data_IF_487901451357
#
_entry.id   IF_487901451357
#
_cell.length_a   1.000
_cell.length_b   1.000
_cell.length_c   1.000
_cell.angle_alpha   90.00
_cell.angle_beta   90.00
_cell.angle_gamma   90.00
#
_symmetry.space_group_name_H-M   'P 1'
#
loop_
_entity.id
_entity.type
_entity.pdbx_description
1 polymer ?
#
# COMPACT_ATOMS: atom_id res chain seq x y z
N UNK A 1 -20.15 -23.40 12.55
CA UNK A 1 -18.63 -23.51 13.08
C UNK A 1 -18.16 -22.36 14.40
N UNK A 2 -18.19 -23.63 15.52
CA UNK A 2 -17.62 -23.43 16.75
C UNK A 2 -16.25 -23.27 16.58
N UNK A 3 -15.69 -21.81 16.20
CA UNK A 3 -14.20 -21.95 16.47
C UNK A 3 -13.70 -21.90 17.52
N UNK A 4 -12.89 -22.77 18.05
CA UNK A 4 -11.83 -22.79 18.97
C UNK A 4 -11.57 -21.42 19.79
N UNK A 5 -11.53 -20.73 20.51
CA UNK A 5 -10.81 -19.75 21.43
C UNK A 5 -9.69 -19.05 21.12
N UNK A 6 -8.91 -20.15 21.05
CA UNK A 6 -7.69 -19.86 20.92
C UNK A 6 -7.19 -20.06 18.98
N UNK A 7 -7.89 -19.46 18.33
CA UNK A 7 -7.60 -19.28 16.44
C UNK A 7 -7.08 -17.93 16.58
N UNK A 8 -5.74 -18.11 16.21
CA UNK A 8 -5.01 -16.89 16.05
C UNK A 8 -4.81 -16.77 14.51
N UNK A 9 -4.74 -17.74 13.38
CA UNK A 9 -4.82 -17.60 12.10
C UNK A 9 -6.11 -18.56 11.23
N UNK A 10 -6.17 -17.37 10.50
CA UNK A 10 -7.90 -17.84 9.44
C UNK A 10 -7.30 -17.69 7.94
N UNK A 11 -7.27 -18.44 7.14
CA UNK A 11 -7.28 -18.61 5.81
C UNK A 11 -8.67 -18.75 5.49
N UNK A 12 -9.51 -17.52 4.76
CA UNK A 12 -10.91 -17.97 4.14
C UNK A 12 -10.83 -18.50 2.72
N UNK A 13 -10.22 -19.18 1.70
CA UNK A 13 -10.25 -19.29 0.66
C UNK A 13 -11.26 -20.18 -0.26
N UNK A 14 -12.47 -20.03 0.44
CA UNK A 14 -13.40 -20.81 -0.36
C UNK A 14 -14.88 -19.67 -0.76
N UNK A 15 -15.06 -20.17 -1.61
CA UNK A 15 -16.53 -19.41 -2.49
C UNK A 15 -17.44 -20.28 -1.70
N UNK A 16 -18.38 -19.77 -1.23
CA UNK A 16 -19.70 -20.05 -0.77
C UNK A 16 -20.73 -19.61 -1.65
N UNK A 17 -21.67 -21.02 -1.50
CA UNK A 17 -23.30 -20.27 -1.82
C UNK A 17 -24.39 -20.50 -0.73
N UNK A 18 -24.97 -19.53 -0.35
CA UNK A 18 -24.76 -18.01 0.11
C UNK A 18 -23.50 -18.11 0.32
N UNK A 19 -22.98 -16.84 -0.03
CA UNK A 19 -21.68 -16.01 0.98
C UNK A 19 -21.60 -16.11 2.21
N UNK A 20 -20.74 -16.66 2.92
CA UNK A 20 -20.52 -16.59 4.57
C UNK A 20 -20.25 -15.21 4.64
N UNK A 21 -20.56 -14.36 5.46
CA UNK A 21 -19.81 -12.89 6.13
C UNK A 21 -19.05 -13.76 7.37
N UNK A 22 -17.74 -13.85 6.84
CA UNK A 22 -16.91 -14.43 7.77
C UNK A 22 -16.34 -13.23 9.13
N UNK A 23 -16.59 -12.20 8.83
CA UNK A 23 -16.16 -11.02 9.40
C UNK A 23 -17.16 -11.00 11.03
N UNK A 24 -18.17 -12.00 10.84
CA UNK A 24 -19.51 -11.71 12.16
C UNK A 24 -18.85 -13.05 12.51
N UNK A 25 -18.39 -14.41 12.14
CA UNK A 25 -17.97 -15.13 12.81
C UNK A 25 -17.04 -15.21 13.63
N UNK A 26 -16.03 -14.73 13.13
CA UNK A 26 -14.38 -14.85 13.29
C UNK A 26 -14.22 -12.96 14.17
N UNK A 27 -14.89 -12.08 14.12
CA UNK A 27 -14.71 -10.52 14.66
C UNK A 27 -14.15 -10.22 16.00
N UNK A 28 -14.74 -11.92 16.58
CA UNK A 28 -14.58 -11.65 18.55
C UNK A 28 -13.84 -12.51 18.39
N UNK A 29 -13.00 -12.85 18.06
CA UNK A 29 -11.55 -14.09 17.83
C UNK A 29 -10.42 -13.46 18.67
N UNK A 30 -9.54 -13.99 19.26
CA UNK A 30 -8.03 -13.00 19.73
C UNK A 30 -7.21 -13.39 18.35
N UNK A 31 -7.78 -13.38 17.11
CA UNK A 31 -7.53 -13.79 15.78
C UNK A 31 -6.53 -12.72 15.40
N UNK A 32 -4.48 -13.19 15.12
CA UNK A 32 -3.89 -12.26 14.49
C UNK A 32 -3.33 -12.54 13.25
N UNK A 33 -3.62 -13.30 12.54
CA UNK A 33 -4.14 -12.86 11.31
C UNK A 33 -5.30 -13.19 10.33
N UNK A 34 -5.78 -12.72 9.44
CA UNK A 34 -7.24 -13.41 9.22
C UNK A 34 -6.20 -12.88 7.31
N UNK A 35 -6.97 -14.14 6.56
CA UNK A 35 -6.59 -13.78 5.08
C UNK A 35 -7.78 -14.22 4.17
N UNK A 36 -8.28 -13.40 3.51
CA UNK A 36 -9.72 -13.48 3.03
C UNK A 36 -9.32 -13.61 1.53
N UNK A 37 -9.96 -14.65 1.07
CA UNK A 37 -9.67 -14.98 -1.03
C UNK A 37 -10.85 -15.27 -1.65
N UNK A 38 -11.04 -14.65 -2.63
CA UNK A 38 -12.21 -15.14 -3.28
C UNK A 38 -13.27 -14.46 -2.77
N UNK A 39 -13.30 -13.44 -1.82
CA UNK A 39 -15.46 -13.36 -1.04
C UNK A 39 -15.83 -12.03 -1.42
N UNK A 40 -16.51 -12.02 -1.28
CA UNK A 40 -17.38 -10.67 -0.98
C UNK A 40 -17.51 -10.17 0.28
N UNK A 41 -17.28 -8.71 0.74
CA UNK A 41 -17.66 -8.55 2.24
C UNK A 41 -18.13 -6.84 2.21
N UNK A 42 -19.33 -7.57 2.76
CA UNK A 42 -20.56 -6.24 2.86
C UNK A 42 -20.87 -6.13 4.04
N UNK A 43 -21.36 -4.84 4.29
CA UNK A 43 -21.85 -4.35 5.34
C UNK A 43 -20.99 -4.67 6.80
N UNK A 44 -19.71 -4.34 6.84
CA UNK A 44 -19.00 -3.74 7.99
C UNK A 44 -19.62 -3.33 8.82
N UNK A 45 -19.67 -3.64 10.25
CA UNK A 45 -20.90 -2.17 10.86
C UNK A 45 -19.50 -1.69 11.66
N UNK A 46 -19.65 -0.40 11.93
CA UNK A 46 -18.83 0.30 12.86
C UNK A 46 -18.65 -0.17 14.16
N UNK A 47 -17.97 -1.62 14.45
CA UNK A 47 -18.06 -2.21 15.94
C UNK A 47 -16.39 -2.44 16.36
N UNK A 48 -15.77 -1.04 17.32
CA UNK A 48 -14.51 -0.74 18.33
C UNK A 48 -14.12 -2.31 18.88
N UNK A 49 -14.74 -3.41 18.61
CA UNK A 49 -14.30 -4.13 19.38
C UNK A 49 -14.35 -5.93 18.54
N UNK A 50 -14.42 -5.83 17.43
CA UNK A 50 -13.84 -6.70 16.21
C UNK A 50 -11.90 -6.68 16.12
N UNK A 51 -11.37 -8.07 15.94
CA UNK A 51 -10.57 -8.04 15.30
C UNK A 51 -9.14 -6.81 16.36
N UNK A 52 -9.41 -7.13 17.80
CA UNK A 52 -8.47 -6.37 18.72
C UNK A 52 -7.06 -6.72 18.78
N UNK A 53 -6.93 -8.18 18.54
CA UNK A 53 -5.44 -8.80 17.96
C UNK A 53 -4.70 -8.68 17.30
N UNK A 54 -5.78 -8.39 15.74
CA UNK A 54 -5.18 -8.50 14.63
C UNK A 54 -3.81 -7.78 13.96
N UNK A 55 -2.93 -7.96 13.36
CA UNK A 55 -1.73 -8.00 13.01
C UNK A 55 -1.50 -7.95 11.52
N UNK A 56 -2.21 -9.05 11.07
CA UNK A 56 -2.18 -9.05 9.60
C UNK A 56 -3.20 -9.18 8.58
N UNK A 57 -3.57 -8.78 7.53
CA UNK A 57 -4.82 -8.51 7.17
C UNK A 57 -4.43 -8.56 5.58
N UNK A 58 -4.69 -9.77 4.96
CA UNK A 58 -4.75 -9.96 3.80
C UNK A 58 -6.19 -10.24 3.07
N UNK A 59 -6.53 -9.52 1.85
CA UNK A 59 -7.39 -9.51 0.16
C UNK A 59 -7.29 -9.62 -0.66
N UNK A 60 -7.79 -11.22 -0.88
CA UNK A 60 -7.26 -10.99 -2.16
C UNK A 60 -8.48 -11.94 -3.07
N UNK A 61 -8.51 -10.74 -4.38
CA UNK A 61 -10.05 -11.06 -5.34
C UNK A 61 -10.85 -10.79 -4.06
N UNK A 62 -11.11 -10.14 -3.59
CA UNK A 62 -12.09 -9.45 -2.62
C UNK A 62 -12.89 -8.47 -3.36
N UNK A 63 -14.58 -8.51 -3.27
CA UNK A 63 -15.22 -7.43 -3.44
C UNK A 63 -15.42 -7.12 -2.37
N UNK A 64 -15.36 -5.50 -2.35
CA UNK A 64 -15.46 -4.99 -0.68
C UNK A 64 -15.98 -3.26 -1.08
N UNK A 65 -16.69 -2.52 -0.41
CA UNK A 65 -16.77 -1.07 -0.50
C UNK A 65 -15.51 -0.49 0.19
N UNK A 66 -15.83 0.70 -0.71
CA UNK A 66 -14.40 1.37 0.65
C UNK A 66 -14.48 1.89 1.45
N UNK A 67 -15.92 1.67 1.67
CA UNK A 67 -16.57 2.56 3.04
C UNK A 67 -16.13 1.14 4.01
N UNK A 68 -16.89 -0.22 3.33
CA UNK A 68 -16.35 -1.22 4.42
C UNK A 68 -14.73 -1.51 4.69
N UNK A 69 -14.45 -1.36 4.04
CA UNK A 69 -12.24 -1.54 3.98
C UNK A 69 -12.24 -0.88 4.65
N UNK A 70 -12.88 1.11 5.12
CA UNK A 70 -12.04 1.41 6.08
C UNK A 70 -12.39 1.11 7.48
N UNK A 71 -13.88 0.77 7.56
CA UNK A 71 -14.33 0.36 9.08
C UNK A 71 -13.71 -0.72 9.12
N UNK A 72 -12.93 -1.64 8.47
CA UNK A 72 -12.71 -2.85 8.76
C UNK A 72 -11.11 -2.65 9.46
N UNK A 73 -10.14 -1.70 8.71
CA UNK A 73 -9.02 -1.32 8.89
C UNK A 73 -8.89 -0.46 10.30
N UNK A 74 -9.58 0.68 10.56
CA UNK A 74 -9.68 1.80 11.53
C UNK A 74 -9.83 1.48 12.81
N UNK A 75 -10.79 0.10 13.05
CA UNK A 75 -10.50 -0.58 14.67
C UNK A 75 -9.81 -1.33 15.12
N UNK A 76 -8.68 -1.83 14.20
CA UNK A 76 -7.66 -2.97 14.40
C UNK A 76 -6.85 -2.19 14.77
N UNK A 77 -6.66 -2.34 16.71
CA UNK A 77 -5.79 -1.37 17.03
C UNK A 77 -4.13 -2.22 17.57
N UNK A 78 -3.51 -3.28 16.43
CA UNK A 78 -2.50 -3.85 16.31
C UNK A 78 -2.04 -4.02 14.71
N UNK A 79 -3.50 -3.93 14.00
CA UNK A 79 -2.44 -4.05 12.54
C UNK A 79 -1.32 -3.42 12.12
N UNK A 80 -0.44 -4.32 12.03
CA UNK A 80 0.88 -4.14 11.34
C UNK A 80 1.37 -4.12 9.98
N UNK A 81 0.42 -5.08 9.11
CA UNK A 81 0.59 -5.39 7.93
C UNK A 81 -0.45 -5.85 7.01
N UNK A 82 -0.64 -4.40 6.16
CA UNK A 82 -2.12 -4.71 5.34
C UNK A 82 -1.90 -5.12 3.57
N UNK A 83 -2.73 -6.42 3.23
CA UNK A 83 -2.41 -6.03 1.99
C UNK A 83 -3.83 -6.42 1.23
N UNK A 84 -3.48 -6.03 0.08
CA UNK A 84 -4.76 -5.66 -0.85
C UNK A 84 -3.93 -6.30 -2.40
N UNK A 85 -4.93 -7.29 -2.53
CA UNK A 85 -4.39 -7.91 -3.77
C UNK A 85 -5.32 -8.23 -4.91
N UNK A 86 -5.97 -7.65 -5.81
CA UNK A 86 -6.45 -7.76 -6.70
C UNK A 86 -8.06 -7.62 -5.64
N UNK A 87 -8.26 -6.45 -5.92
CA UNK A 87 -9.50 -5.53 -5.29
C UNK A 87 -10.43 -5.34 -5.82
N UNK A 88 -11.69 -5.59 -5.98
CA UNK A 88 -13.08 -4.90 -6.71
C UNK A 88 -13.71 -4.17 -5.83
N UNK A 89 -13.62 -2.64 -5.71
CA UNK A 89 -13.91 -1.80 -4.59
C UNK A 89 -15.24 -1.34 -5.62
N UNK A 90 -16.47 -1.37 -4.46
CA UNK A 90 -17.88 -1.33 -5.23
C UNK A 90 -17.96 0.12 -4.33
N UNK A 91 -17.93 1.03 -5.77
CA UNK A 91 -18.98 2.42 -5.75
C UNK A 91 -19.95 2.82 -6.19
N UNK A 92 -20.85 3.43 -5.31
CA UNK A 92 -21.84 4.54 -6.31
C UNK A 92 -21.29 5.16 -6.72
N UNK A 93 -20.29 5.66 -6.94
CA UNK A 93 -20.48 7.35 -7.43
C UNK A 93 -18.72 7.13 -8.83
N UNK A 94 -18.95 7.97 -9.78
CA UNK A 94 -18.02 7.90 -10.48
C UNK A 94 -16.25 8.22 -10.27
N UNK A 95 -15.95 8.67 -9.09
CA UNK A 95 -14.46 8.63 -8.81
C UNK A 95 -14.46 7.91 -7.52
N UNK A 96 -13.80 7.04 -7.26
CA UNK A 96 -13.34 5.79 -6.44
C UNK A 96 -12.32 6.05 -5.49
N UNK A 97 -12.64 6.43 -4.41
CA UNK A 97 -11.54 6.66 -3.42
C UNK A 97 -11.62 6.14 -2.27
N UNK A 98 -10.38 5.70 -1.90
CA UNK A 98 -10.27 4.30 -0.67
C UNK A 98 -9.52 5.53 0.61
N UNK A 99 -10.10 5.73 1.61
CA UNK A 99 -9.57 6.16 2.63
C UNK A 99 -9.02 5.13 3.89
N UNK A 100 -7.56 5.32 4.17
CA UNK A 100 -7.59 4.13 5.04
C UNK A 100 -6.38 4.99 5.98
N UNK A 101 -7.27 4.91 7.82
CA UNK A 101 -6.72 5.12 8.77
C UNK A 101 -6.19 4.26 9.80
N UNK A 102 -4.38 4.78 9.84
CA UNK A 102 -4.01 3.24 10.85
C UNK A 102 -2.93 3.67 11.76
N UNK A 103 -2.91 3.89 13.27
CA UNK A 103 -1.82 4.31 14.05
C UNK A 103 0.04 3.45 13.80
N UNK A 104 -1.09 2.21 13.71
CA UNK A 104 -0.08 1.12 13.85
C UNK A 104 0.43 0.32 12.47
N UNK A 105 -0.11 0.47 11.51
CA UNK A 105 0.23 0.02 10.25
C UNK A 105 2.00 0.73 9.75
N UNK A 106 2.59 -0.58 9.64
CA UNK A 106 4.04 -0.79 9.17
C UNK A 106 3.74 -1.13 7.75
N UNK A 107 3.18 -1.96 7.45
CA UNK A 107 3.66 -2.17 5.74
C UNK A 107 1.79 -2.35 5.11
N UNK A 108 1.78 -1.51 3.78
CA UNK A 108 1.10 -1.68 2.92
C UNK A 108 1.75 -2.46 1.66
N UNK A 109 0.59 -3.56 1.40
CA UNK A 109 1.08 -3.88 -0.09
C UNK A 109 -0.36 -3.90 -0.87
N UNK A 110 -0.28 -2.63 -1.95
CA UNK A 110 -1.52 -3.03 -2.89
C UNK A 110 -1.08 -3.50 -4.43
N UNK A 111 -2.12 -3.90 -5.05
CA UNK A 111 -1.66 -4.53 -6.20
C UNK A 111 -3.28 -4.73 -6.73
N UNK A 112 -3.48 -4.29 -8.07
CA UNK A 112 -4.67 -4.36 -8.93
C UNK A 112 -5.58 -3.97 -8.02
N UNK A 113 -5.66 -2.74 -7.25
CA UNK A 113 -6.81 -2.00 -6.67
C UNK A 113 -7.35 -1.33 -7.39
N UNK A 114 -8.82 -1.73 -8.01
CA UNK A 114 -9.70 -0.90 -8.63
C UNK A 114 -10.52 0.63 -8.65
N UNK A 115 -9.34 1.19 -8.07
CA UNK A 115 -9.62 2.82 -7.51
C UNK A 115 -9.16 3.73 -7.80
N UNK A 116 -9.45 4.66 -7.67
CA UNK A 116 -8.65 6.38 -8.52
C UNK A 116 -7.89 6.67 -7.75
N UNK A 117 -8.37 6.82 -6.32
CA UNK A 117 -7.94 7.29 -5.17
C UNK A 117 -7.63 6.63 -4.10
N UNK A 118 -6.11 6.84 -3.35
CA UNK A 118 -5.92 5.99 -2.18
C UNK A 118 -5.07 6.95 -1.10
N UNK A 119 -5.85 6.98 -0.58
CA UNK A 119 -5.29 8.12 0.71
C UNK A 119 -4.90 7.47 1.87
N UNK A 120 -3.75 7.01 2.81
CA UNK A 120 -3.14 6.32 3.66
C UNK A 120 -2.94 7.40 5.11
N UNK A 121 -3.52 7.55 6.01
CA UNK A 121 -3.14 8.34 7.33
C UNK A 121 -2.70 7.28 8.20
N UNK A 122 -1.33 7.32 8.02
CA UNK A 122 -0.71 6.16 8.51
C UNK A 122 0.80 7.02 9.60
N UNK A 123 0.78 6.85 10.62
CA UNK A 123 1.87 7.53 11.69
C UNK A 123 3.21 6.72 11.55
N UNK A 124 3.38 5.35 11.20
CA UNK A 124 4.51 4.90 11.00
C UNK A 124 4.88 3.83 10.33
N UNK A 125 4.53 4.11 8.88
CA UNK A 125 5.02 3.03 8.13
C UNK A 125 5.85 3.00 7.65
N UNK A 126 6.83 1.24 7.73
CA UNK A 126 8.56 1.19 7.04
C UNK A 126 8.36 0.84 6.06
N UNK A 127 7.24 0.14 5.16
CA UNK A 127 7.37 -0.56 3.82
C UNK A 127 5.95 0.05 3.14
N UNK A 128 5.99 0.64 1.82
CA UNK A 128 5.00 0.74 0.62
C UNK A 128 5.40 0.11 -0.39
N UNK A 129 4.26 -0.99 -0.93
CA UNK A 129 4.92 -1.37 -2.07
C UNK A 129 3.08 -1.32 -2.87
N UNK A 130 3.53 -0.56 -4.22
CA UNK A 130 2.51 -0.47 -5.07
C UNK A 130 2.91 -1.54 -6.44
N UNK A 131 1.71 -1.91 -6.75
CA UNK A 131 2.27 -2.84 -7.84
C UNK A 131 0.92 -2.89 -8.68
N UNK A 132 1.25 -2.85 -9.78
CA UNK A 132 0.25 -2.87 -11.38
C UNK A 132 -1.26 -1.90 -10.65
N UNK A 133 -1.31 -0.40 -10.40
CA UNK A 133 -2.41 0.65 -10.00
C UNK A 133 -2.43 1.22 -11.16
N UNK A 134 -3.18 2.14 -11.31
CA UNK A 134 -3.75 2.54 -11.93
C UNK A 134 -4.73 3.96 -11.25
N UNK A 135 -3.55 5.18 -10.57
CA UNK A 135 -4.48 6.00 -9.69
C UNK A 135 -4.45 6.97 -10.56
N UNK A 136 -5.15 8.14 -10.21
CA UNK A 136 -5.15 9.75 -9.95
C UNK A 136 -4.09 10.34 -9.04
N UNK A 137 -4.41 9.85 -7.72
CA UNK A 137 -3.56 10.12 -6.69
C UNK A 137 -3.75 9.24 -5.79
N UNK A 138 -2.32 8.97 -5.12
CA UNK A 138 -1.85 8.54 -4.21
C UNK A 138 -1.01 9.36 -3.48
N UNK A 139 -1.96 9.09 -1.42
CA UNK A 139 -0.85 10.21 -0.33
C UNK A 139 -1.00 9.56 0.14
N UNK A 140 0.33 9.42 1.05
CA UNK A 140 0.55 8.95 2.15
C UNK A 140 0.84 10.32 3.21
N UNK A 141 -0.27 10.78 4.14
CA UNK A 141 -0.26 11.55 5.45
C UNK A 141 0.62 10.55 6.68
N UNK A 142 1.30 11.15 7.48
CA UNK A 142 1.97 10.30 8.43
C UNK A 142 3.13 10.88 8.85
N UNK A 143 3.88 10.54 9.69
CA UNK A 143 5.46 11.14 10.04
C UNK A 143 6.44 10.30 9.32
N UNK A 144 7.21 10.66 9.21
CA UNK A 144 8.00 9.68 7.90
C UNK A 144 9.16 8.78 8.64
N UNK A 145 8.66 7.60 8.40
CA UNK A 145 9.37 6.66 8.85
C UNK A 145 9.29 5.22 8.10
N UNK A 146 9.25 5.61 6.82
CA UNK A 146 9.53 5.00 5.37
C UNK A 146 10.58 4.91 5.49
N UNK A 147 10.90 3.23 5.28
CA UNK A 147 12.38 2.94 4.48
C UNK A 147 12.35 2.32 3.21
N UNK A 148 11.15 1.61 3.02
CA UNK A 148 11.08 0.76 1.60
C UNK A 148 10.34 1.06 0.79
N UNK A 149 10.67 1.57 -0.62
CA UNK A 149 9.24 2.30 -0.90
C UNK A 149 9.37 1.36 -2.77
N UNK A 150 8.77 0.27 -2.89
CA UNK A 150 8.61 -0.20 -4.07
C UNK A 150 7.45 -0.11 -4.33
N UNK A 151 7.50 0.11 -5.97
CA UNK A 151 6.46 0.54 -7.22
C UNK A 151 6.75 -0.09 -8.55
N UNK A 152 5.85 -0.76 -8.63
CA UNK A 152 6.12 -2.11 -10.09
C UNK A 152 4.84 -1.80 -11.08
N UNK A 153 4.85 -1.27 -12.15
CA UNK A 153 3.89 -1.37 -13.39
C UNK A 153 2.51 -0.06 -12.56
N UNK A 154 3.05 0.63 -12.15
CA UNK A 154 2.08 1.77 -11.66
C UNK A 154 2.14 3.36 -12.41
N UNK A 155 0.83 3.61 -12.48
CA UNK A 155 0.85 5.15 -13.46
C UNK A 155 -0.01 5.60 -12.33
N UNK A 156 0.13 6.75 -11.80
CA UNK A 156 0.10 7.29 -11.06
C UNK A 156 -0.04 8.96 -11.56
N UNK A 157 -1.04 9.53 -11.46
CA UNK A 157 -0.90 11.55 -11.86
C UNK A 157 -0.30 12.38 -10.72
N UNK A 158 -0.64 12.33 -8.94
CA UNK A 158 -0.30 12.96 -8.11
C UNK A 158 0.20 11.59 -7.32
N UNK A 159 1.39 11.82 -6.80
CA UNK A 159 1.88 10.89 -5.86
C UNK A 159 2.29 11.70 -4.49
N UNK A 160 2.12 11.76 -3.54
CA UNK A 160 2.88 12.24 -1.93
C UNK A 160 2.52 11.58 -1.36
N UNK A 161 4.22 11.49 -1.03
CA UNK A 161 4.35 10.58 0.25
C UNK A 161 5.27 11.48 1.68
N UNK A 162 4.91 13.11 1.51
CA UNK A 162 5.32 13.47 2.35
C UNK A 162 6.12 13.92 2.42
N UNK A 163 6.88 14.12 3.85
CA UNK A 163 8.21 14.25 4.72
C UNK A 163 8.50 12.53 4.86
N UNK A 164 8.09 11.66 4.47
CA UNK A 164 8.29 10.41 4.89
C UNK A 164 9.61 9.76 4.42
N UNK A 165 10.36 10.69 3.48
CA UNK A 165 11.83 10.67 2.30
C UNK A 165 12.76 10.07 2.85
N UNK A 166 13.23 10.93 4.44
CA UNK A 166 14.19 11.28 5.32
C UNK A 166 14.38 9.99 5.94
N UNK A 167 14.28 8.38 6.02
CA UNK A 167 14.41 7.04 6.50
C UNK A 167 14.65 6.34 5.30
N UNK A 168 14.19 6.61 3.88
CA UNK A 168 14.46 5.61 2.77
C UNK A 168 15.90 5.30 3.02
N UNK A 169 15.59 3.77 2.93
CA UNK A 169 16.90 2.99 2.41
C UNK A 169 16.91 2.33 1.28
N UNK A 170 16.00 1.78 0.60
CA UNK A 170 15.09 1.00 -0.35
C UNK A 170 14.44 1.82 -0.98
N UNK A 171 14.77 1.80 -2.22
CA UNK A 171 13.60 2.62 -3.49
C UNK A 171 14.16 2.26 -4.70
N UNK A 172 12.80 1.13 -4.95
CA UNK A 172 12.55 -0.02 -6.25
C UNK A 172 11.44 0.05 -7.19
N UNK A 173 11.75 1.09 -7.94
CA UNK A 173 10.94 1.47 -9.46
C UNK A 173 10.93 1.12 -10.11
N UNK A 174 9.78 0.30 -11.08
CA UNK A 174 9.59 -0.44 -11.85
C UNK A 174 8.86 -0.07 -12.75
N UNK A 175 8.92 0.32 -14.40
CA UNK A 175 7.38 0.60 -14.96
C UNK A 175 6.70 1.30 -14.84
N UNK A 176 7.05 2.84 -14.63
CA UNK A 176 6.59 3.84 -13.36
C UNK A 176 6.60 5.25 -14.42
N UNK A 177 5.73 6.23 -14.35
CA UNK A 177 5.79 7.32 -14.84
C UNK A 177 5.81 8.83 -14.14
N UNK A 178 6.72 9.65 -14.11
CA UNK A 178 6.71 10.40 -12.84
C UNK A 178 7.23 11.19 -13.05
N UNK A 179 6.82 12.77 -13.08
CA UNK A 179 7.56 14.13 -13.23
C UNK A 179 8.85 14.14 -12.24
N UNK A 180 10.42 14.77 -13.16
CA UNK A 180 11.33 14.50 -12.78
C UNK A 180 11.27 15.72 -10.70
N UNK A 181 11.04 16.54 -10.76
CA UNK A 181 11.25 17.07 -10.20
C UNK A 181 10.31 16.77 -8.29
N UNK A 182 9.49 15.84 -9.04
CA UNK A 182 8.91 14.71 -7.54
C UNK A 182 9.99 13.75 -7.35
N UNK A 183 10.39 13.09 -8.27
CA UNK A 183 11.42 12.13 -7.74
C UNK A 183 12.68 12.32 -7.40
N UNK A 184 12.87 14.00 -7.85
CA UNK A 184 14.43 14.41 -7.12
C UNK A 184 13.92 14.85 -5.66
N UNK A 185 12.64 15.48 -5.84
CA UNK A 185 12.37 15.56 -4.19
C UNK A 185 12.61 14.62 -3.09
N UNK A 186 12.01 13.92 -3.60
CA UNK A 186 11.69 12.32 -2.57
C UNK A 186 13.16 11.78 -2.22
N UNK A 187 13.69 11.39 -3.33
CA UNK A 187 15.08 10.93 -2.97
C UNK A 187 16.16 11.94 -2.58
N UNK A 188 16.43 13.33 -2.63
CA UNK A 188 17.03 14.65 -2.28
C UNK A 188 17.54 14.17 -0.87
N UNK A 189 16.33 14.14 -0.16
CA UNK A 189 16.59 13.93 1.74
C UNK A 189 17.07 12.20 1.91
N UNK A 190 16.77 11.56 1.02
CA UNK A 190 16.93 9.92 1.64
C UNK A 190 18.34 9.70 2.51
N UNK A 191 18.95 10.35 3.28
CA UNK A 191 20.42 10.35 3.66
C UNK A 191 21.00 9.08 3.95
N UNK A 192 19.77 7.92 4.16
CA UNK A 192 19.90 6.58 4.75
C UNK A 192 19.95 5.74 3.23
N UNK A 193 19.68 5.88 2.16
CA UNK A 193 19.50 5.25 0.89
C UNK A 193 20.73 4.30 0.58
N UNK A 194 20.41 3.12 0.60
CA UNK A 194 21.51 2.29 -0.01
C UNK A 194 20.84 1.40 -1.00
N UNK A 195 19.83 1.66 -1.40
CA UNK A 195 19.86 1.09 -2.55
C UNK A 195 18.83 1.79 -3.54
N UNK A 196 19.23 2.14 -4.59
CA UNK A 196 17.90 2.75 -5.65
C UNK A 196 18.07 1.89 -7.10
N UNK A 197 17.08 1.62 -7.46
CA UNK A 197 17.30 1.46 -8.57
C UNK A 197 15.90 1.54 -9.31
N UNK A 198 15.98 1.93 -10.55
CA UNK A 198 14.81 2.25 -11.34
C UNK A 198 14.99 1.93 -13.10
N UNK A 199 13.94 1.02 -13.30
CA UNK A 199 13.63 0.40 -14.65
C UNK A 199 12.74 0.54 -15.36
N UNK A 200 12.62 0.89 -16.64
CA UNK A 200 11.81 1.47 -17.51
C UNK A 200 10.59 2.34 -17.34
N UNK A 201 11.61 3.37 -16.00
CA UNK A 201 11.28 4.57 -15.56
C UNK A 201 10.82 5.87 -16.93
N UNK A 202 9.13 6.11 -17.09
CA UNK A 202 8.85 7.30 -18.30
C UNK A 202 9.17 8.59 -17.26
N UNK A 203 9.28 9.67 -18.00
CA UNK A 203 9.07 11.43 -17.34
C UNK A 203 8.58 12.08 -18.42
N UNK A 204 7.81 12.72 -17.57
CA UNK A 204 6.56 13.55 -18.40
C UNK A 204 6.68 14.37 -18.70
N UNK A 205 7.91 14.87 -17.99
CA UNK A 205 8.71 16.63 -18.63
C UNK A 205 9.57 16.36 -19.88
N UNK A 206 9.49 16.85 -20.98
CA UNK A 206 9.64 17.29 -22.24
C UNK A 206 11.62 17.13 -22.34
N UNK A 207 11.89 18.26 -21.45
CA UNK A 207 13.19 19.26 -21.65
C UNK A 207 14.36 18.94 -21.11
N UNK A 208 14.52 17.79 -20.16
CA UNK A 208 16.14 17.69 -19.42
C UNK A 208 16.24 16.73 -18.94
N UNK A 209 17.43 15.46 -19.44
CA UNK A 209 17.98 14.66 -19.67
C UNK A 209 19.02 14.37 -17.96
N UNK A 210 18.57 13.43 -17.40
CA UNK A 210 18.98 13.58 -16.05
C UNK A 210 20.16 12.93 -16.04
N UNK A 211 22.08 13.29 -16.17
CA UNK A 211 22.47 12.70 -16.34
C UNK A 211 22.64 11.94 -15.11
N UNK A 212 23.72 10.36 -15.25
CA UNK A 212 23.93 9.34 -14.32
C UNK A 212 25.17 10.26 -13.25
N UNK A 213 25.73 11.25 -13.37
CA UNK A 213 26.53 11.91 -12.28
C UNK A 213 26.13 13.27 -11.39
N UNK A 214 24.86 13.54 -11.92
CA UNK A 214 23.99 14.20 -11.20
C UNK A 214 23.24 13.00 -10.14
N UNK A 215 22.74 11.56 -10.46
CA UNK A 215 22.64 11.08 -9.38
C UNK A 215 23.72 10.64 -8.46
N UNK A 216 24.96 10.20 -9.29
CA UNK A 216 25.90 10.23 -8.02
C UNK A 216 26.24 10.97 -7.48
N UNK A 217 26.26 12.28 -7.43
CA UNK A 217 26.49 13.51 -6.51
C UNK A 217 25.95 13.75 -6.08
N UNK A 218 24.41 13.38 -5.62
CA UNK A 218 23.17 13.40 -4.83
C UNK A 218 23.66 12.17 -3.77
N UNK A 219 24.18 11.09 -3.76
CA UNK A 219 23.86 9.88 -3.10
C UNK A 219 25.37 9.42 -3.60
N UNK A 220 26.39 9.73 -2.37
CA UNK A 220 27.84 9.43 -2.34
C UNK A 220 27.96 8.56 -1.61
N UNK A 221 26.24 7.55 -0.93
CA UNK A 221 26.29 7.12 -0.15
C UNK A 221 26.25 5.38 -0.75
N UNK A 222 25.48 5.48 -2.30
CA UNK A 222 25.00 4.65 -2.82
C UNK A 222 26.27 3.79 -3.41
N UNK A 223 26.59 2.17 -2.81
CA UNK A 223 27.58 1.70 -2.93
C UNK A 223 27.37 0.85 -4.02
N UNK A 224 26.22 0.37 -4.86
CA UNK A 224 26.44 -0.32 -6.16
C UNK A 224 24.77 -0.45 -6.75
N UNK A 225 24.75 -0.19 -7.55
CA UNK A 225 23.58 -0.11 -8.66
C UNK A 225 22.87 0.95 -9.22
N UNK A 226 22.92 1.83 -9.15
CA UNK A 226 22.40 2.64 -10.38
C UNK A 226 22.15 1.86 -11.81
N UNK A 227 21.04 0.94 -11.98
CA UNK A 227 21.21 1.08 -13.08
C UNK A 227 19.81 1.30 -13.45
N UNK A 228 20.41 2.71 -14.23
CA UNK A 228 18.80 4.01 -14.85
C UNK A 228 19.43 3.28 -16.31
N UNK A 229 18.01 2.63 -16.62
CA UNK A 229 18.24 2.00 -18.23
C UNK A 229 17.26 3.05 -18.53
N UNK A 230 17.18 4.34 -18.75
CA UNK A 230 16.41 4.80 -19.72
C UNK A 230 16.06 3.99 -21.26
N UNK A 231 14.74 3.83 -21.65
CA UNK A 231 14.91 3.35 -23.37
C UNK A 231 15.04 4.62 -23.97
N UNK A 232 16.08 4.31 -25.09
CA UNK A 232 16.49 5.06 -26.14
C UNK A 232 15.05 5.35 -26.85
#
# INVERSE_FOLDING_TARGET
MYTRETLQRLSYNVRTNPNVNILEKCGRQKLGVLDLDHNAVNGVEPNYQRFTCLKSLSLNHVSISALDLSLLVAPCPKIESLALDFLEVVTSDSQSTVELTSHTLKSLFAKSVGVDKIILDADNPEVLNLNALNLDLFELIGKGALKHLKIDDVSVTHMDIGESTDHLEVVDVTNFTIVRPKLYSMISRASNLRMLRFWGVVFDDEDEIVDSETIAVLFPLLRASIMVVSNS
#
